data_IF_744725544985
#
_entry.id   IF_744725544985
#
_cell.length_a   1.000
_cell.length_b   1.000
_cell.length_c   1.000
_cell.angle_alpha   90.00
_cell.angle_beta   90.00
_cell.angle_gamma   90.00
#
_symmetry.space_group_name_H-M   'P 1'
#
loop_
_entity.id
_entity.type
_entity.pdbx_description
1 polymer ?
#
# COMPACT_ATOMS: atom_id res chain seq x y z
N UNK A 1 26.30 -14.68 -12.01
CA UNK A 1 25.85 -16.37 -11.57
C UNK A 1 24.67 -16.71 -11.27
N UNK A 2 24.34 -17.85 -11.62
CA UNK A 2 22.87 -18.20 -11.47
C UNK A 2 23.22 -19.04 -10.39
N UNK A 3 22.30 -19.41 -8.97
CA UNK A 3 22.46 -20.11 -7.82
C UNK A 3 21.61 -21.66 -8.07
N UNK A 4 21.61 -22.50 -7.35
CA UNK A 4 21.70 -24.07 -7.64
C UNK A 4 19.95 -23.45 -7.69
N UNK A 5 19.84 -24.26 -8.45
CA UNK A 5 17.96 -24.35 -8.64
C UNK A 5 17.44 -23.64 -9.27
N UNK A 6 18.15 -22.26 -9.49
CA UNK A 6 17.22 -20.78 -10.09
C UNK A 6 16.81 -20.87 -11.61
N UNK A 7 15.92 -20.15 -11.69
CA UNK A 7 15.49 -20.23 -13.27
C UNK A 7 15.19 -18.62 -13.81
N UNK A 8 16.07 -18.33 -14.89
CA UNK A 8 16.19 -17.28 -15.63
C UNK A 8 15.44 -17.35 -17.35
N UNK A 9 14.71 -16.19 -17.25
CA UNK A 9 14.10 -16.77 -19.09
C UNK A 9 14.10 -14.82 -19.61
N UNK A 10 14.65 -14.91 -20.46
CA UNK A 10 14.87 -13.63 -21.43
C UNK A 10 15.88 -12.93 -21.40
N UNK A 11 16.38 -12.17 -22.18
CA UNK A 11 17.61 -11.17 -22.37
C UNK A 11 18.03 -10.22 -21.13
N UNK A 12 18.62 -10.50 -20.62
CA UNK A 12 19.30 -9.59 -19.26
C UNK A 12 18.60 -9.80 -17.82
N UNK A 13 17.54 -11.13 -18.35
CA UNK A 13 17.46 -11.98 -16.71
C UNK A 13 18.39 -12.19 -15.54
N UNK A 14 18.20 -11.95 -14.49
CA UNK A 14 19.14 -12.96 -13.27
C UNK A 14 20.56 -12.51 -13.75
N UNK A 15 20.99 -11.01 -14.07
CA UNK A 15 22.42 -11.29 -14.61
C UNK A 15 23.34 -11.35 -13.83
N UNK A 16 23.06 -10.74 -12.41
CA UNK A 16 24.48 -10.05 -11.61
C UNK A 16 24.81 -11.19 -10.89
N UNK A 17 23.29 -11.83 -9.79
CA UNK A 17 23.77 -12.55 -8.67
C UNK A 17 22.63 -13.24 -8.52
N UNK A 18 22.03 -13.94 -9.01
CA UNK A 18 20.95 -14.57 -8.94
C UNK A 18 21.27 -15.89 -7.54
N UNK A 19 20.35 -15.85 -6.78
CA UNK A 19 20.26 -16.92 -5.46
C UNK A 19 19.54 -18.38 -5.92
N UNK A 20 19.83 -19.17 -4.74
CA UNK A 20 18.79 -20.83 -4.66
C UNK A 20 17.85 -20.56 -5.24
N UNK A 21 17.50 -21.51 -5.62
CA UNK A 21 15.45 -21.30 -5.60
C UNK A 21 14.73 -20.07 -6.39
N UNK A 22 15.79 -19.00 -6.74
CA UNK A 22 14.74 -17.95 -7.29
C UNK A 22 14.62 -18.20 -8.72
N UNK A 23 13.45 -17.16 -9.02
CA UNK A 23 13.10 -16.73 -10.44
C UNK A 23 12.75 -15.26 -11.11
N UNK A 24 13.43 -15.41 -12.26
CA UNK A 24 13.45 -14.10 -12.78
C UNK A 24 12.80 -14.60 -14.64
N UNK A 25 11.82 -13.88 -14.54
CA UNK A 25 11.32 -14.21 -16.27
C UNK A 25 11.40 -12.62 -16.82
N UNK A 26 11.45 -12.40 -17.93
CA UNK A 26 11.55 -10.82 -18.65
C UNK A 26 12.75 -10.01 -18.45
N UNK A 27 12.61 -9.94 -19.66
CA UNK A 27 14.06 -8.21 -19.67
C UNK A 27 14.24 -7.67 -18.55
N UNK A 28 15.42 -7.62 -18.15
CA UNK A 28 15.72 -6.89 -16.81
C UNK A 28 14.96 -7.01 -15.80
N UNK A 29 14.56 -8.31 -15.55
CA UNK A 29 13.74 -9.09 -14.66
C UNK A 29 14.97 -9.63 -13.45
N UNK A 30 15.08 -9.19 -12.00
CA UNK A 30 16.08 -9.20 -11.71
C UNK A 30 17.76 -8.78 -12.00
N UNK A 31 18.18 -7.94 -12.46
CA UNK A 31 18.96 -7.15 -12.99
C UNK A 31 20.55 -7.35 -11.57
N UNK A 32 20.17 -6.81 -10.16
CA UNK A 32 20.94 -6.62 -9.47
C UNK A 32 20.61 -7.22 -7.80
N UNK A 33 21.06 -8.64 -7.78
CA UNK A 33 20.75 -8.70 -6.27
C UNK A 33 19.72 -9.56 -5.73
N UNK A 34 19.21 -10.54 -6.89
CA UNK A 34 18.21 -11.42 -6.30
C UNK A 34 18.29 -12.50 -5.00
N UNK A 35 18.00 -12.45 -4.22
CA UNK A 35 18.58 -12.91 -2.82
C UNK A 35 17.63 -15.02 -2.80
N UNK A 36 17.55 -15.82 -2.30
CA UNK A 36 16.97 -16.95 -2.25
C UNK A 36 15.32 -16.90 -2.50
N UNK A 37 14.93 -17.65 -3.03
CA UNK A 37 13.29 -17.90 -2.71
C UNK A 37 12.33 -16.59 -3.53
N UNK A 38 13.38 -15.73 -4.44
CA UNK A 38 12.45 -14.51 -4.85
C UNK A 38 11.85 -14.89 -6.11
N UNK A 39 10.97 -14.50 -6.39
CA UNK A 39 10.34 -14.28 -7.71
C UNK A 39 10.15 -12.94 -8.19
N UNK A 40 10.51 -12.40 -9.64
CA UNK A 40 10.73 -11.75 -10.67
C UNK A 40 10.02 -11.91 -11.38
N UNK A 41 8.77 -11.55 -12.06
CA UNK A 41 8.02 -11.52 -13.01
C UNK A 41 7.86 -10.61 -14.02
N UNK A 42 8.18 -10.01 -14.63
CA UNK A 42 8.17 -8.91 -15.72
C UNK A 42 9.33 -8.00 -16.35
N UNK A 43 8.67 -7.32 -16.89
CA UNK A 43 10.15 -6.07 -17.51
C UNK A 43 10.52 -5.33 -16.00
N UNK A 44 11.78 -5.35 -15.77
CA UNK A 44 12.22 -4.72 -14.13
C UNK A 44 11.26 -5.07 -13.55
N UNK A 45 10.79 -6.61 -13.02
CA UNK A 45 10.43 -6.65 -11.97
C UNK A 45 11.92 -6.87 -10.93
N UNK A 46 11.38 -6.67 -9.73
CA UNK A 46 12.96 -6.84 -8.41
C UNK A 46 13.94 -6.60 -9.53
N UNK A 47 14.12 -5.44 -10.11
CA UNK A 47 15.72 -5.12 -10.64
C UNK A 47 16.79 -4.92 -10.05
N UNK A 48 16.40 -4.62 -8.55
CA UNK A 48 17.54 -4.33 -7.65
C UNK A 48 16.84 -4.70 -6.10
N UNK A 49 17.62 -5.17 -5.42
CA UNK A 49 18.06 -5.88 -4.07
C UNK A 49 15.91 -6.28 -3.78
N UNK A 50 16.21 -7.52 -4.47
CA UNK A 50 15.08 -8.21 -3.87
C UNK A 50 15.71 -9.47 -2.92
N UNK A 51 15.25 -9.04 -1.66
CA UNK A 51 15.37 -9.79 -0.63
C UNK A 51 14.33 -11.41 -0.67
N UNK A 52 15.00 -11.67 0.38
CA UNK A 52 14.36 -13.61 0.60
C UNK A 52 12.96 -13.61 0.52
N UNK A 53 12.29 -14.55 -0.07
CA UNK A 53 11.16 -14.98 -0.08
C UNK A 53 9.97 -13.93 -0.94
N UNK A 54 10.65 -12.79 -1.44
CA UNK A 54 9.73 -11.66 -1.97
C UNK A 54 9.32 -12.34 -3.30
N UNK A 55 8.18 -11.46 -3.40
CA UNK A 55 7.78 -11.65 -4.91
C UNK A 55 7.25 -10.24 -5.60
N UNK A 56 7.82 -10.17 -6.98
CA UNK A 56 7.41 -9.04 -7.79
C UNK A 56 7.45 -9.61 -9.36
N UNK A 57 5.72 -9.53 -9.29
CA UNK A 57 5.15 -9.54 -10.53
C UNK A 57 4.37 -8.64 -11.01
N UNK A 58 4.95 -7.99 -12.84
CA UNK A 58 4.48 -7.08 -12.99
C UNK A 58 5.53 -5.83 -13.33
N UNK A 59 5.35 -5.30 -14.91
CA UNK A 59 6.46 -4.26 -15.11
C UNK A 59 7.01 -3.35 -14.08
N UNK A 60 7.90 -3.31 -13.71
CA UNK A 60 8.35 -2.35 -12.73
C UNK A 60 7.70 -2.31 -11.38
N UNK A 61 7.31 -4.08 -11.02
CA UNK A 61 7.18 -4.28 -9.29
C UNK A 61 7.75 -4.38 -9.14
N UNK A 62 8.13 -4.41 -7.36
CA UNK A 62 8.90 -4.32 -6.19
C UNK A 62 10.28 -3.85 -6.90
N UNK A 63 10.24 -2.72 -7.77
CA UNK A 63 11.44 -2.60 -8.77
C UNK A 63 12.97 -1.98 -8.02
N UNK A 64 12.81 -1.47 -7.11
CA UNK A 64 13.81 -1.05 -5.81
C UNK A 64 13.45 -1.44 -4.69
N UNK A 65 14.68 -1.69 -3.99
CA UNK A 65 14.88 -2.33 -2.88
C UNK A 65 13.02 -2.92 -1.76
N UNK A 66 13.33 -4.48 -2.29
CA UNK A 66 12.12 -4.98 -2.26
C UNK A 66 12.40 -5.92 -1.00
N UNK A 67 12.53 -5.74 0.44
CA UNK A 67 12.55 -6.51 1.89
C UNK A 67 12.00 -7.87 1.92
N UNK A 68 12.36 -8.50 3.03
CA UNK A 68 12.05 -9.47 2.99
C UNK A 68 10.58 -9.94 2.92
N UNK A 69 9.93 -11.28 2.40
CA UNK A 69 8.59 -11.47 2.25
C UNK A 69 7.84 -10.52 1.82
N UNK A 70 7.84 -9.50 1.43
CA UNK A 70 7.42 -8.48 0.91
C UNK A 70 6.66 -9.09 -0.99
N UNK A 71 5.24 -8.61 -1.15
CA UNK A 71 4.68 -9.01 -2.24
C UNK A 71 4.50 -7.70 -3.14
N UNK A 72 4.82 -7.71 -4.27
CA UNK A 72 4.11 -6.97 -5.21
C UNK A 72 3.57 -7.37 -6.66
N UNK A 73 2.56 -7.43 -6.89
CA UNK A 73 1.91 -7.74 -7.91
C UNK A 73 0.91 -6.46 -8.85
N UNK A 74 1.20 -6.58 -9.55
CA UNK A 74 0.53 -5.01 -10.85
C UNK A 74 2.34 -4.18 -11.50
N UNK A 75 1.19 -3.20 -12.62
CA UNK A 75 2.16 -2.63 -12.69
C UNK A 75 2.40 -1.32 -11.78
N UNK A 76 3.79 -1.46 -11.82
CA UNK A 76 4.97 -0.68 -10.56
C UNK A 76 4.22 -0.48 -9.19
N UNK A 77 3.97 -1.96 -8.84
CA UNK A 77 3.43 -2.13 -7.32
C UNK A 77 4.13 -2.21 -6.70
N UNK A 78 4.39 -1.57 -5.37
CA UNK A 78 5.60 -1.51 -4.28
C UNK A 78 6.89 -1.68 -4.90
N UNK A 79 6.94 -0.30 -5.88
CA UNK A 79 8.39 -0.22 -6.66
C UNK A 79 9.15 0.50 -5.95
N UNK A 80 8.77 1.34 -5.13
CA UNK A 80 10.32 2.07 -4.31
C UNK A 80 10.33 1.63 -3.06
N UNK A 81 11.16 0.96 -1.93
CA UNK A 81 11.35 0.78 -0.81
C UNK A 81 10.12 -0.23 0.17
N UNK A 82 9.91 -1.12 -0.57
CA UNK A 82 9.05 -2.11 0.11
C UNK A 82 9.81 -2.64 0.95
N UNK A 83 8.84 -2.31 2.42
CA UNK A 83 9.53 -2.94 3.50
C UNK A 83 8.90 -4.56 3.60
N UNK A 84 9.66 -4.90 5.17
CA UNK A 84 9.66 -6.62 4.93
C UNK A 84 8.21 -7.01 5.53
N UNK A 85 7.63 -7.90 5.19
CA UNK A 85 5.58 -7.92 4.71
C UNK A 85 5.11 -7.30 4.28
N UNK A 86 5.60 -6.26 3.35
CA UNK A 86 4.64 -5.29 2.79
C UNK A 86 3.85 -5.43 1.90
N UNK A 87 2.32 -5.70 1.23
CA UNK A 87 1.70 -6.26 0.04
C UNK A 87 1.01 -5.18 -0.55
N UNK A 88 1.53 -4.77 -1.71
CA UNK A 88 1.49 -3.79 -2.98
C UNK A 88 0.82 -4.71 -3.83
N UNK A 89 -0.65 -4.56 -4.14
CA UNK A 89 -1.47 -5.34 -5.37
C UNK A 89 -2.16 -4.60 -6.39
N UNK A 90 -2.22 -4.21 -7.18
CA UNK A 90 -2.63 -2.93 -8.76
C UNK A 90 -1.85 -2.15 -9.02
N UNK A 91 -2.37 -1.31 -10.15
CA UNK A 91 -1.57 -0.55 -10.87
C UNK A 91 -1.18 0.65 -9.71
N UNK A 92 0.36 0.68 -9.03
CA UNK A 92 0.79 1.39 -8.87
C UNK A 92 0.07 1.93 -7.17
N UNK A 93 0.01 0.76 -6.55
CA UNK A 93 -0.26 0.50 -5.20
C UNK A 93 0.87 0.20 -4.78
N UNK A 94 0.71 1.62 -3.35
CA UNK A 94 2.27 1.07 -2.16
C UNK A 94 3.46 1.42 -3.32
N UNK A 95 3.27 2.36 -4.18
CA UNK A 95 4.27 2.57 -5.16
C UNK A 95 5.41 3.25 -4.34
N UNK A 96 5.75 4.20 -3.28
CA UNK A 96 6.58 4.75 -2.64
C UNK A 96 6.44 4.31 -1.30
N UNK A 97 7.93 3.90 -0.44
CA UNK A 97 8.08 4.00 0.91
C UNK A 97 6.85 3.72 1.81
N UNK A 98 6.89 2.07 0.86
CA UNK A 98 5.55 1.25 2.17
C UNK A 98 6.59 0.43 3.30
N UNK A 99 6.27 1.02 4.59
CA UNK A 99 6.31 0.15 5.36
C UNK A 99 6.08 -1.62 5.45
N UNK A 100 6.98 -1.93 6.69
CA UNK A 100 6.86 -3.19 7.47
C UNK A 100 5.65 -3.26 7.69
N UNK A 101 4.66 -4.42 7.23
CA UNK A 101 3.37 -4.89 7.35
C UNK A 101 2.59 -4.32 6.99
N UNK A 102 2.76 -3.42 6.11
CA UNK A 102 1.63 -2.55 5.52
C UNK A 102 0.88 -2.76 4.14
N UNK A 103 -0.23 -3.03 4.51
CA UNK A 103 -1.33 -3.69 2.64
C UNK A 103 -1.83 -2.33 1.92
N UNK A 104 -1.80 -2.70 0.80
CA UNK A 104 -1.85 -1.83 0.12
C UNK A 104 -2.60 -2.52 -1.64
N UNK A 105 -4.36 -2.35 -1.61
CA UNK A 105 -4.61 -3.16 -2.45
C UNK A 105 -5.74 -2.64 -2.90
N UNK A 106 -5.19 -2.31 -4.83
CA UNK A 106 -6.06 -1.59 -5.96
C UNK A 106 -5.71 -0.42 -6.60
N UNK A 107 -5.90 0.32 -7.64
CA UNK A 107 -5.31 0.96 -8.14
C UNK A 107 -5.30 2.26 -7.55
N UNK A 108 -3.61 2.92 -7.03
CA UNK A 108 -3.15 3.97 -6.45
C UNK A 108 -3.48 3.87 -4.76
N UNK A 109 -3.90 2.64 -4.10
CA UNK A 109 -3.56 2.33 -2.92
C UNK A 109 -2.63 2.65 -2.58
N UNK A 110 -2.44 3.05 -1.31
CA UNK A 110 -1.55 3.48 -0.34
C UNK A 110 -0.27 4.22 -1.25
N UNK A 111 -0.47 5.10 -1.84
CA UNK A 111 0.65 5.27 -3.54
C UNK A 111 1.85 5.93 -2.57
N UNK A 112 1.49 6.64 -1.66
CA UNK A 112 3.02 7.60 -0.87
C UNK A 112 3.07 7.53 0.35
N UNK A 113 3.99 6.92 1.20
CA UNK A 113 4.36 7.27 2.74
C UNK A 113 3.44 6.10 3.46
N UNK A 114 3.43 5.16 3.41
CA UNK A 114 2.28 4.06 3.94
C UNK A 114 3.38 3.51 5.31
N UNK A 115 2.70 4.16 6.72
CA UNK A 115 3.56 3.56 7.51
C UNK A 115 3.43 2.28 7.78
N UNK A 116 4.10 1.80 8.86
CA UNK A 116 3.66 0.26 9.82
C UNK A 116 2.11 -0.05 10.25
N UNK A 117 2.28 -1.34 9.58
CA UNK A 117 0.80 -1.65 9.67
C UNK A 117 -0.10 -1.40 9.07
N UNK A 118 -0.36 -0.39 8.30
CA UNK A 118 -1.60 0.59 7.62
C UNK A 118 -1.69 -0.32 6.76
N UNK A 119 -3.34 -0.29 6.62
CA UNK A 119 -4.47 -0.83 5.56
C UNK A 119 -4.47 0.41 4.22
N UNK A 120 -4.60 0.10 3.60
CA UNK A 120 -5.34 0.86 2.45
C UNK A 120 -5.74 0.10 1.12
N UNK A 121 -7.32 0.09 1.26
CA UNK A 121 -7.63 -1.03 0.14
C UNK A 121 -8.59 -0.85 -0.42
N UNK A 122 -8.93 -0.66 -1.90
CA UNK A 122 -9.54 0.52 -2.43
C UNK A 122 -8.90 1.09 -3.85
N UNK A 123 -9.27 1.93 -4.99
CA UNK A 123 -9.06 2.54 -5.75
C UNK A 123 -8.97 4.30 -4.85
N UNK A 124 -7.74 4.19 -5.01
CA UNK A 124 -7.05 5.89 -4.09
C UNK A 124 -7.62 5.96 -3.01
N UNK A 125 -7.26 4.78 -1.86
CA UNK A 125 -7.41 4.64 -0.80
C UNK A 125 -6.10 4.93 -0.02
N UNK A 126 -5.72 6.02 0.91
CA UNK A 126 -5.01 6.48 1.22
C UNK A 126 -3.82 6.91 0.58
N UNK A 127 -4.01 7.61 -0.50
CA UNK A 127 -3.02 7.90 -1.35
C UNK A 127 -1.68 8.48 -0.88
N UNK A 128 -2.18 9.46 -0.44
CA UNK A 128 -1.03 10.10 0.81
C UNK A 128 -1.07 10.18 2.02
N UNK A 129 0.26 9.73 2.84
CA UNK A 129 0.36 10.17 4.71
C UNK A 129 -0.46 9.24 5.35
N UNK A 130 -0.39 8.17 5.04
CA UNK A 130 -1.35 7.39 6.13
C UNK A 130 -0.36 6.70 7.33
N UNK A 131 -0.46 7.04 8.19
CA UNK A 131 0.11 6.74 9.80
C UNK A 131 -0.29 5.35 9.59
N UNK A 132 0.94 4.79 10.85
CA UNK A 132 0.66 3.93 11.79
C UNK A 132 -1.06 3.30 12.29
N UNK A 133 -0.67 1.70 11.91
CA UNK A 133 -2.31 1.64 12.59
C UNK A 133 -3.48 2.17 12.04
N UNK A 134 -3.34 2.35 11.00
CA UNK A 134 -4.16 3.57 10.52
C UNK A 134 -5.11 3.00 9.36
N UNK A 135 -6.48 2.36 8.81
CA UNK A 135 -7.05 1.54 7.95
C UNK A 135 -8.03 2.22 7.04
N UNK A 136 -7.60 2.28 6.03
CA UNK A 136 -8.75 2.77 5.05
C UNK A 136 -9.09 1.90 4.02
N UNK A 137 -10.50 1.62 3.79
CA UNK A 137 -11.06 0.61 3.22
C UNK A 137 -12.44 1.45 2.31
N UNK A 138 -12.09 1.17 1.04
CA UNK A 138 -13.19 1.83 0.20
C UNK A 138 -12.41 3.08 -0.87
N UNK A 139 -13.17 3.21 -1.99
CA UNK A 139 -12.73 3.82 -3.15
C UNK A 139 -12.54 5.40 -2.55
N UNK A 140 -11.93 6.04 -2.58
CA UNK A 140 -10.69 7.14 -2.23
C UNK A 140 -11.15 7.45 -0.40
N UNK A 141 -11.46 6.38 0.68
CA UNK A 141 -11.37 6.34 1.78
C UNK A 141 -9.95 6.68 2.29
N UNK A 142 -9.42 7.73 2.98
CA UNK A 142 -8.64 8.02 3.68
C UNK A 142 -7.51 8.37 2.84
N UNK A 143 -8.11 9.47 1.26
CA UNK A 143 -7.36 9.73 0.50
C UNK A 143 -6.43 10.63 1.01
N UNK A 144 -5.88 12.13 1.74
CA UNK A 144 -5.13 12.74 2.29
C UNK A 144 -5.22 12.76 3.97
N UNK A 145 -3.79 12.53 4.16
CA UNK A 145 -3.80 12.64 5.86
C UNK A 145 -4.06 11.82 7.02
N UNK A 146 -4.24 10.39 6.72
CA UNK A 146 -4.58 9.81 8.02
C UNK A 146 -4.00 9.49 8.78
N UNK A 147 -3.99 9.81 9.99
CA UNK A 147 -2.95 10.05 11.36
C UNK A 147 -3.17 8.86 12.23
N UNK A 148 -2.85 8.44 12.88
CA UNK A 148 -2.12 7.49 13.70
C UNK A 148 -4.09 6.32 14.29
N UNK A 149 -4.28 5.32 14.02
CA UNK A 149 -4.78 4.28 15.02
C UNK A 149 -6.66 4.86 14.22
N UNK A 150 -6.06 5.65 12.96
CA UNK A 150 -7.72 6.38 12.13
C UNK A 150 -7.75 5.33 11.44
N UNK A 151 -9.40 5.45 11.79
CA UNK A 151 -10.22 4.27 10.47
C UNK A 151 -11.28 4.99 9.55
N UNK A 152 -11.13 4.78 8.17
CA UNK A 152 -11.91 5.06 7.51
C UNK A 152 -12.11 4.26 6.36
N UNK A 153 -13.72 3.67 6.74
CA UNK A 153 -14.05 2.56 5.99
C UNK A 153 -15.28 3.06 5.25
N UNK A 154 -15.46 3.04 3.79
CA UNK A 154 -16.26 3.78 2.67
C UNK A 154 -16.16 4.06 1.59
N UNK A 155 -16.80 4.71 1.02
CA UNK A 155 -16.78 5.29 -0.37
C UNK A 155 -16.67 7.24 0.22
N UNK A 156 -15.41 7.70 -0.14
CA UNK A 156 -14.72 8.91 0.79
C UNK A 156 -15.07 9.25 1.92
N UNK A 157 -15.12 7.76 2.57
CA UNK A 157 -15.07 8.06 4.21
C UNK A 157 -13.52 8.67 4.72
N UNK A 158 -13.38 9.51 5.59
CA UNK A 158 -12.37 10.47 6.34
C UNK A 158 -11.16 10.53 5.16
N UNK A 159 -12.05 10.87 3.70
CA UNK A 159 -11.40 11.89 2.43
C UNK A 159 -9.88 12.60 2.68
N UNK A 160 -10.48 13.32 3.42
CA UNK A 160 -9.35 14.67 4.15
C UNK A 160 -9.27 15.01 5.52
N UNK A 161 -8.03 14.88 5.93
CA UNK A 161 -7.31 15.17 7.29
C UNK A 161 -8.19 14.17 8.48
N UNK A 162 -7.87 13.23 8.83
CA UNK A 162 -8.69 12.24 9.69
C UNK A 162 -7.78 12.49 10.61
N UNK A 163 -7.31 12.85 12.13
CA UNK A 163 -6.42 12.90 13.13
C UNK A 163 -6.55 11.70 13.66
N UNK A 164 -6.01 11.03 14.67
CA UNK A 164 -5.26 10.43 15.72
C UNK A 164 -7.00 9.88 16.60
N UNK A 165 -7.02 8.32 15.68
CA UNK A 165 -8.26 7.63 16.53
C UNK A 165 -9.35 8.11 16.23
N UNK A 166 -9.70 8.90 15.18
CA UNK A 166 -10.79 8.93 14.27
C UNK A 166 -11.29 7.72 14.02
N UNK A 167 -12.93 7.71 13.69
CA UNK A 167 -13.20 6.72 12.84
C UNK A 167 -14.55 7.36 11.97
N UNK A 168 -14.59 6.99 11.03
CA UNK A 168 -15.15 7.66 9.80
C UNK A 168 -16.01 6.26 8.78
N UNK A 169 -17.42 5.61 9.30
CA UNK A 169 -17.70 4.22 8.51
C UNK A 169 -18.78 4.94 7.92
N UNK A 170 -18.40 4.51 6.69
CA UNK A 170 -19.96 4.94 5.92
C UNK A 170 -19.60 6.22 4.15
N UNK A 171 -20.36 6.01 4.08
CA UNK A 171 -19.95 6.90 2.65
C UNK A 171 -20.10 8.03 3.15
N UNK A 172 -18.65 8.78 2.39
CA UNK A 172 -18.79 10.33 2.82
C UNK A 172 -18.61 10.66 4.83
N UNK A 173 -18.38 9.58 5.43
CA UNK A 173 -18.24 10.04 6.80
C UNK A 173 -17.29 10.61 7.12
N UNK A 174 -17.21 11.88 7.92
CA UNK A 174 -16.17 12.29 8.37
C UNK A 174 -15.52 13.15 7.15
N UNK A 175 -16.24 13.20 6.17
CA UNK A 175 -15.29 13.45 5.02
C UNK A 175 -14.17 14.97 4.75
N UNK A 176 -14.70 15.17 5.58
CA UNK A 176 -13.88 16.63 5.68
C UNK A 176 -13.17 17.33 7.13
N UNK A 177 -12.52 17.46 7.41
CA UNK A 177 -11.68 17.39 8.78
C UNK A 177 -12.17 16.58 9.61
N UNK A 178 -12.15 15.61 10.28
CA UNK A 178 -12.35 14.90 11.34
C UNK A 178 -11.07 15.21 12.63
N UNK A 179 -11.59 16.24 13.84
CA UNK A 179 -10.50 15.56 14.95
C UNK A 179 -10.36 14.69 15.25
N UNK A 180 -9.20 14.67 16.72
CA UNK A 180 -9.02 13.42 16.72
C UNK A 180 -10.46 13.02 18.45
N UNK A 181 -10.33 11.57 17.72
CA UNK A 181 -11.14 11.03 18.75
C UNK A 181 -12.69 10.71 18.33
N UNK A 182 -13.08 11.79 17.10
CA UNK A 182 -14.27 11.94 17.01
C UNK A 182 -14.59 10.72 15.95
N UNK A 183 -15.79 10.18 16.58
CA UNK A 183 -16.80 9.07 15.64
C UNK A 183 -17.90 9.57 14.47
N UNK A 184 -17.93 9.24 13.05
CA UNK A 184 -19.11 9.48 12.34
C UNK A 184 -19.35 7.91 11.42
N UNK A 185 -20.74 7.99 12.03
CA UNK A 185 -21.04 6.35 11.58
C UNK A 185 -22.52 6.98 10.48
N UNK A 186 -22.53 6.15 9.47
CA UNK A 186 -23.27 6.99 8.59
C UNK A 186 -23.35 7.29 7.01
N UNK A 187 -24.11 7.26 6.27
CA UNK A 187 -23.97 8.24 5.16
C UNK A 187 -24.00 9.61 5.65
N UNK A 188 -22.73 10.45 4.89
CA UNK A 188 -22.81 11.82 5.14
C UNK A 188 -22.65 12.11 6.96
N UNK A 189 -22.27 11.08 7.27
CA UNK A 189 -22.36 11.72 8.74
C UNK A 189 -21.26 12.30 9.43
N UNK A 190 -21.46 13.88 9.63
CA UNK A 190 -20.27 14.48 10.06
C UNK A 190 -19.66 14.93 8.92
N UNK A 191 -20.53 15.08 7.72
CA UNK A 191 -19.34 15.37 6.55
C UNK A 191 -18.35 16.54 6.40
N UNK A 192 -18.73 17.23 7.56
CA UNK A 192 -17.60 18.62 7.67
C UNK A 192 -17.05 19.07 9.16
N UNK A 193 -15.88 18.79 9.36
CA UNK A 193 -15.29 19.83 10.61
C UNK A 193 -16.12 19.39 11.50
N UNK A 194 -15.77 17.97 12.10
CA UNK A 194 -16.26 17.28 13.66
C UNK A 194 -15.05 17.75 14.53
N UNK A 195 -15.70 18.40 15.69
CA UNK A 195 -14.64 18.55 16.59
C UNK A 195 -14.64 16.75 17.74
N UNK A 196 -12.88 17.06 18.47
CA UNK A 196 -12.16 16.54 19.55
C UNK A 196 -13.58 15.89 20.02
N UNK A 197 -13.66 14.08 19.95
CA UNK A 197 -14.35 13.60 21.07
C UNK A 197 -15.70 13.44 20.64
N UNK A 198 -15.98 14.08 19.53
CA UNK A 198 -17.99 14.10 19.00
C UNK A 198 -17.96 13.15 18.28
N UNK A 199 -19.51 12.79 18.59
CA UNK A 199 -20.09 11.46 18.06
C UNK A 199 -21.33 11.79 17.00
N UNK A 200 -21.31 11.48 15.55
CA UNK A 200 -22.28 11.71 14.70
C UNK A 200 -22.80 10.20 14.06
N UNK A 201 -23.78 9.98 14.30
CA UNK A 201 -24.23 8.26 13.94
C UNK A 201 -25.49 8.96 13.76
N UNK A 202 -25.47 8.13 12.32
CA UNK A 202 -27.15 7.92 11.95
C UNK A 202 -26.57 8.83 10.24
N UNK A 203 -27.96 9.06 9.44
CA UNK A 203 -27.92 9.51 7.84
C UNK A 203 -27.65 10.82 7.91
N UNK A 204 -27.04 11.74 7.57
CA UNK A 204 -26.74 12.88 7.78
C UNK A 204 -26.80 13.75 9.32
N UNK A 205 -26.35 13.00 10.11
CA UNK A 205 -26.33 13.52 11.51
C UNK A 205 -24.86 14.05 11.43
N UNK A 206 -25.29 15.17 12.53
CA UNK A 206 -24.06 16.36 12.35
C UNK A 206 -23.43 16.81 11.52
N UNK A 207 -24.03 17.16 10.32
CA UNK A 207 -23.77 17.17 9.15
C UNK A 207 -24.12 19.22 9.09
N UNK A 208 -23.12 20.30 9.45
CA UNK A 208 -23.25 21.45 9.22
C UNK A 208 -22.95 22.56 8.44
#
# INVERSE_FOLDING_TARGET
CQGYNSLAVDEGAGTTSQSALSVAIRRGADNYHQNNSAVAIGHRAGSCYQNYDSVAVGTKAGQVCQNYQAVAVGHSAGRYCQQYQAVAVGYEAGYSNQCGGAVAIGAFAGQCGQQYHAIAIGSCAAVEHQQWDAIAIGKGAGYYCQEYEAVALGHLAGQYCQHYRSVALGARAGRYYQAAEAVAVGYYAAECCQRQGAVAVGYYAGRI
#
